data_IF_148571767306
#
_entry.id   IF_148571767306
#
_cell.length_a   1.000
_cell.length_b   1.000
_cell.length_c   1.000
_cell.angle_alpha   90.00
_cell.angle_beta   90.00
_cell.angle_gamma   90.00
#
_symmetry.space_group_name_H-M   'P 1'
#
loop_
_entity.id
_entity.type
_entity.pdbx_description
1 polymer ?
#
# COMPACT_ATOMS: atom_id res chain seq x y z
N UNK A 1 -20.01 -10.74 -18.31
CA UNK A 1 -19.01 -10.72 -17.62
C UNK A 1 -18.12 -10.16 -17.68
N UNK A 2 -17.04 -9.66 -17.03
CA UNK A 2 -16.11 -8.80 -17.05
C UNK A 2 -14.64 -9.18 -16.73
N UNK A 3 -13.62 -9.48 -17.66
CA UNK A 3 -11.98 -9.84 -16.86
C UNK A 3 -11.18 -8.67 -17.00
N UNK A 4 -10.33 -8.41 -16.24
CA UNK A 4 -9.09 -7.53 -16.46
C UNK A 4 -8.02 -8.22 -15.46
N UNK A 5 -6.74 -7.53 -15.93
CA UNK A 5 -5.66 -8.23 -15.74
C UNK A 5 -4.88 -7.18 -15.25
N UNK A 6 -4.29 -6.88 -14.04
CA UNK A 6 -3.35 -5.79 -13.49
C UNK A 6 -1.95 -6.01 -15.03
N UNK A 7 -1.54 -7.16 -15.56
CA UNK A 7 -0.33 -7.48 -16.37
C UNK A 7 -0.62 -6.46 -17.70
N UNK A 8 -2.37 -6.13 -18.10
CA UNK A 8 -2.52 -6.20 -19.47
C UNK A 8 -2.96 -4.11 -18.78
N UNK A 9 -3.71 -4.06 -18.29
CA UNK A 9 -3.85 -2.66 -18.31
C UNK A 9 -3.13 -2.30 -18.01
N UNK A 10 -3.60 -0.89 -19.71
CA UNK A 10 -2.28 0.61 -19.49
C UNK A 10 -2.09 1.33 -18.64
N UNK A 11 -0.53 1.41 -17.79
CA UNK A 11 -0.48 2.69 -16.69
C UNK A 11 -1.07 3.96 -17.03
N UNK A 12 -0.66 4.99 -16.28
CA UNK A 12 -1.18 6.67 -16.21
C UNK A 12 -0.61 7.17 -15.15
N UNK A 13 -0.26 8.39 -15.40
CA UNK A 13 0.01 8.88 -14.19
C UNK A 13 -1.36 9.80 -13.31
N UNK A 14 -1.19 9.24 -12.10
CA UNK A 14 -2.57 10.34 -11.91
C UNK A 14 -2.32 11.46 -10.87
N UNK A 15 -3.35 12.41 -10.69
CA UNK A 15 -3.31 13.80 -10.36
C UNK A 15 -2.13 13.75 -8.86
N UNK A 16 -2.55 12.44 -8.26
CA UNK A 16 -1.87 11.97 -7.46
C UNK A 16 0.11 11.72 -7.21
N UNK A 17 0.59 11.58 -8.41
CA UNK A 17 1.63 11.64 -8.79
C UNK A 17 1.57 9.56 -8.72
N UNK A 18 0.73 8.50 -8.31
CA UNK A 18 0.82 7.61 -7.90
C UNK A 18 0.71 7.37 -10.09
N UNK A 19 1.75 6.12 -10.07
CA UNK A 19 1.37 5.13 -11.14
C UNK A 19 -0.18 4.14 -11.10
N UNK A 20 -1.27 4.62 -12.17
CA UNK A 20 -2.65 3.89 -11.59
C UNK A 20 -3.08 2.58 -13.09
N UNK A 21 -3.32 1.68 -12.70
CA UNK A 21 -3.99 0.81 -13.74
C UNK A 21 -5.71 0.69 -13.11
N UNK A 22 -6.32 1.20 -14.65
CA UNK A 22 -7.65 0.84 -14.21
C UNK A 22 -7.99 -0.54 -14.07
N UNK A 23 -8.27 -1.15 -13.06
CA UNK A 23 -8.99 -2.74 -12.89
C UNK A 23 -10.45 -2.63 -13.71
N UNK A 24 -11.31 -2.16 -12.90
CA UNK A 24 -12.96 -2.22 -12.79
C UNK A 24 -13.10 -0.70 -12.84
N UNK A 25 -13.96 0.25 -13.70
CA UNK A 25 -14.02 1.59 -13.86
C UNK A 25 -15.19 2.05 -14.67
N UNK A 26 -15.55 3.36 -14.24
CA UNK A 26 -16.65 3.59 -15.46
C UNK A 26 -16.48 3.81 -16.62
N UNK A 27 -14.81 3.89 -16.70
CA UNK A 27 -14.48 3.82 -18.47
C UNK A 27 -14.09 2.77 -18.84
N UNK A 28 -13.89 1.54 -18.15
CA UNK A 28 -13.99 0.47 -18.73
C UNK A 28 -15.47 -0.43 -18.89
N UNK A 29 -15.66 -0.03 -17.83
CA UNK A 29 -17.16 -1.08 -17.76
C UNK A 29 -18.40 -0.10 -17.17
N UNK A 30 -18.10 1.02 -17.23
CA UNK A 30 -19.13 1.53 -16.74
C UNK A 30 -20.16 1.42 -15.12
N UNK A 31 -19.32 0.66 -14.57
CA UNK A 31 -19.76 0.13 -13.00
C UNK A 31 -19.52 1.98 -12.57
N UNK A 32 -21.07 2.21 -11.90
CA UNK A 32 -20.81 2.99 -10.92
C UNK A 32 -20.88 2.98 -9.47
N UNK A 33 -21.33 1.89 -8.94
CA UNK A 33 -21.43 1.81 -7.49
C UNK A 33 -20.04 1.62 -6.37
N UNK A 34 -18.97 0.42 -7.02
CA UNK A 34 -17.62 0.51 -6.94
C UNK A 34 -16.67 0.58 -7.69
N UNK A 35 -15.32 1.06 -8.05
CA UNK A 35 -14.46 0.90 -8.85
C UNK A 35 -13.11 0.55 -7.96
N UNK A 36 -12.22 -0.10 -8.51
CA UNK A 36 -10.53 -1.03 -8.67
C UNK A 36 -9.61 -0.52 -9.60
N UNK A 37 -8.89 -0.25 -8.99
CA UNK A 37 -7.81 0.54 -9.70
C UNK A 37 -6.31 -0.20 -9.06
N UNK A 38 -5.17 -0.30 -9.22
CA UNK A 38 -3.92 -0.85 -8.82
C UNK A 38 -3.48 0.30 -9.09
N UNK A 39 -2.31 0.92 -7.88
CA UNK A 39 -1.46 2.32 -7.79
C UNK A 39 0.05 1.53 -7.37
N UNK A 40 1.03 1.77 -7.85
CA UNK A 40 2.32 2.22 -7.61
C UNK A 40 2.80 3.13 -7.25
N UNK A 41 3.30 3.35 -6.08
CA UNK A 41 4.46 4.45 -5.85
C UNK A 41 5.95 3.89 -5.47
N UNK A 42 6.88 4.83 -6.40
CA UNK A 42 8.19 4.20 -6.30
C UNK A 42 8.78 4.52 -5.36
N UNK A 43 10.28 4.07 -4.72
CA UNK A 43 10.85 4.01 -3.76
C UNK A 43 11.04 5.73 -3.98
N UNK A 44 11.17 5.88 -2.00
CA UNK A 44 11.79 7.25 -2.49
C UNK A 44 10.27 8.18 -2.77
N UNK A 45 9.38 7.91 -3.30
CA UNK A 45 8.12 8.87 -3.61
C UNK A 45 7.24 8.68 -2.82
N UNK A 46 6.31 9.87 -2.67
CA UNK A 46 4.92 10.14 -2.45
C UNK A 46 3.94 10.69 -2.87
N UNK A 47 2.45 10.03 -2.55
CA UNK A 47 1.59 11.03 -3.09
C UNK A 47 1.10 12.32 -3.43
N UNK A 48 0.73 12.81 -3.60
CA UNK A 48 0.25 14.54 -3.70
C UNK A 48 -1.12 14.31 -2.05
N UNK A 49 -1.12 15.35 -1.52
CA UNK A 49 -2.13 15.39 -0.23
C UNK A 49 -3.44 15.25 -0.79
N UNK A 50 -4.33 14.84 -0.98
CA UNK A 50 -5.41 14.75 -1.83
C UNK A 50 -7.00 14.44 -0.62
N UNK A 51 -8.20 14.43 -0.97
CA UNK A 51 -9.50 13.86 -0.61
C UNK A 51 -10.51 13.80 -1.62
N UNK A 52 -11.19 12.66 -1.17
CA UNK A 52 -11.96 12.22 -2.27
C UNK A 52 -13.61 12.86 -1.64
N UNK A 53 -14.33 13.80 -2.88
CA UNK A 53 -14.95 14.57 -1.74
C UNK A 53 -16.76 13.29 -2.07
N UNK A 54 -17.55 12.39 -1.15
CA UNK A 54 -18.58 12.00 -1.62
C UNK A 54 -18.11 10.70 -1.63
N UNK A 55 -16.96 10.40 -1.34
CA UNK A 55 -16.13 8.78 -2.06
C UNK A 55 -15.70 8.51 -0.90
N UNK A 56 -15.68 7.34 -0.31
CA UNK A 56 -14.57 6.57 0.89
C UNK A 56 -13.45 5.92 -0.01
N UNK A 57 -12.65 6.03 0.42
CA UNK A 57 -11.77 4.94 -0.57
C UNK A 57 -10.67 3.69 0.44
N UNK A 58 -10.56 2.93 -0.30
CA UNK A 58 -10.05 1.74 0.68
C UNK A 58 -8.94 1.26 -0.17
N UNK A 59 -7.92 1.38 0.71
CA UNK A 59 -6.27 0.50 -0.05
C UNK A 59 -6.28 -0.55 0.62
N UNK A 60 -5.56 -1.80 -0.11
CA UNK A 60 -5.00 -2.82 0.08
C UNK A 60 -3.75 -3.23 0.02
N UNK A 61 -2.82 -3.42 0.45
CA UNK A 61 -1.64 -3.37 0.46
C UNK A 61 -1.05 -4.53 -0.06
N UNK A 62 -0.53 -4.79 -1.62
CA UNK A 62 0.19 -5.99 -2.33
C UNK A 62 1.80 -5.98 -1.77
N UNK A 63 1.84 -5.18 -1.52
CA UNK A 63 3.55 -5.31 -1.54
C UNK A 63 4.36 -4.05 -1.36
N UNK A 64 5.74 -4.05 -0.56
CA UNK A 64 6.64 -2.73 -0.01
C UNK A 64 5.87 -2.68 1.75
N UNK A 65 6.46 -1.09 1.67
CA UNK A 65 6.42 -0.69 3.31
C UNK A 65 6.06 0.63 2.60
N UNK A 66 4.80 1.14 3.51
CA UNK A 66 4.43 2.57 3.62
C UNK A 66 4.30 3.44 4.36
N UNK A 67 4.28 5.00 4.50
CA UNK A 67 3.29 5.36 5.50
C UNK A 67 2.22 6.00 5.02
N UNK A 68 1.46 5.41 5.73
CA UNK A 68 -0.14 6.27 5.35
C UNK A 68 -0.29 7.13 6.16
N UNK A 69 -0.90 8.47 5.64
CA UNK A 69 -1.80 9.98 5.96
C UNK A 69 -2.80 10.07 6.24
N UNK A 70 -4.02 9.85 7.35
CA UNK A 70 -5.06 10.19 7.11
C UNK A 70 -5.28 11.28 8.17
N UNK A 71 -5.91 11.89 7.56
CA UNK A 71 -6.20 13.61 9.06
C UNK A 71 -4.72 13.59 9.45
N UNK A 72 -4.86 13.94 10.76
CA UNK A 72 -3.83 13.82 11.38
C UNK A 72 -3.18 12.30 12.01
N UNK A 73 -3.66 11.64 11.42
CA UNK A 73 -3.12 10.01 11.84
C UNK A 73 -2.43 9.78 10.80
N UNK A 74 -0.86 8.82 11.38
CA UNK A 74 -0.01 8.63 10.26
C UNK A 74 0.72 7.04 10.68
N UNK A 75 0.56 6.19 10.01
CA UNK A 75 0.50 4.70 10.21
C UNK A 75 1.45 3.80 9.47
N UNK A 76 2.16 2.90 9.31
CA UNK A 76 3.12 2.65 9.05
C UNK A 76 2.10 1.33 7.92
N UNK A 77 1.78 0.57 6.93
CA UNK A 77 1.45 -0.30 6.23
C UNK A 77 2.74 -0.73 5.49
N UNK A 78 2.05 -2.66 5.35
CA UNK A 78 2.93 -3.38 4.38
C UNK A 78 1.99 -4.20 4.40
N UNK A 79 1.57 -5.44 3.08
CA UNK A 79 1.67 -6.01 2.75
C UNK A 79 0.34 -7.00 3.59
N UNK A 80 -0.64 -7.16 2.96
CA UNK A 80 -1.76 -7.55 3.40
C UNK A 80 -2.53 -6.71 4.35
N UNK A 81 -2.11 -5.33 4.99
CA UNK A 81 -2.85 -4.27 5.49
C UNK A 81 -3.90 -3.73 4.75
N UNK A 82 -5.40 -3.21 5.01
CA UNK A 82 -6.00 -2.51 4.36
C UNK A 82 -6.24 -1.55 5.65
N UNK A 83 -6.68 -0.26 4.69
CA UNK A 83 -6.85 0.61 5.42
C UNK A 83 -7.70 1.85 4.56
N UNK A 84 -8.93 2.03 5.60
CA UNK A 84 -10.40 2.83 4.99
C UNK A 84 -10.04 4.32 5.34
N UNK A 85 -10.26 4.99 4.37
CA UNK A 85 -10.47 6.57 4.74
C UNK A 85 -11.69 7.02 3.91
N UNK A 86 -12.21 7.78 4.95
CA UNK A 86 -13.74 8.08 4.42
C UNK A 86 -13.55 9.34 3.98
N UNK A 87 -14.92 9.24 2.86
CA UNK A 87 -15.31 10.68 2.01
C UNK A 87 -15.26 12.21 2.67
N UNK A 88 -13.92 12.64 1.76
CA UNK A 88 -13.82 14.01 2.29
C UNK A 88 -12.92 14.20 3.40
N UNK A 89 -12.10 12.71 3.58
CA UNK A 89 -11.13 13.41 4.73
C UNK A 89 -9.51 13.09 3.64
N UNK A 90 -8.38 14.42 4.09
CA UNK A 90 -7.47 14.59 3.42
C UNK A 90 -6.35 13.33 3.55
N UNK A 91 -5.97 12.70 2.76
CA UNK A 91 -4.66 11.22 2.97
C UNK A 91 -3.64 11.73 1.70
N UNK A 92 -2.60 11.09 2.04
CA UNK A 92 -1.60 10.67 1.54
C UNK A 92 -0.54 9.55 1.84
N UNK A 93 0.02 8.59 0.74
CA UNK A 93 1.07 7.46 1.23
C UNK A 93 2.17 8.08 0.80
N UNK A 94 3.34 7.52 1.51
CA UNK A 94 4.60 7.58 0.99
C UNK A 94 5.17 6.02 1.29
N UNK A 95 6.23 5.97 -0.34
CA UNK A 95 6.82 4.59 0.24
C UNK A 95 8.18 5.02 1.18
N UNK A 96 8.47 3.82 2.36
CA UNK A 96 9.24 4.06 3.19
C UNK A 96 10.42 2.56 2.53
N UNK A 97 9.74 1.94 1.65
CA UNK A 97 10.33 0.26 1.46
C UNK A 97 11.99 0.86 0.32
N UNK A 98 12.24 -0.11 0.09
CA UNK A 98 13.24 -0.31 -0.98
C UNK A 98 12.99 -1.14 -2.27
N UNK A 99 11.56 -1.55 -2.27
CA UNK A 99 10.67 -1.56 -3.43
C UNK A 99 9.53 -0.89 -3.75
N UNK A 100 9.02 -0.96 -5.05
CA UNK A 100 7.69 -0.17 -5.53
C UNK A 100 7.05 -0.62 -4.16
N UNK A 101 6.33 0.89 -3.63
CA UNK A 101 5.10 0.08 -2.82
C UNK A 101 3.61 -0.49 -3.89
N UNK A 102 2.70 -0.80 -3.89
CA UNK A 102 1.85 -1.41 -4.64
C UNK A 102 0.58 -1.89 -3.70
N UNK A 103 -0.34 -1.17 -4.26
CA UNK A 103 -1.93 -1.66 -3.53
C UNK A 103 -2.93 -1.47 -4.30
N UNK A 104 -4.28 -1.84 -4.12
CA UNK A 104 -5.31 -2.20 -4.47
C UNK A 104 -5.79 -0.51 -3.98
N UNK A 105 -6.95 0.20 -4.91
CA UNK A 105 -8.12 1.60 -4.49
C UNK A 105 -9.46 1.01 -5.10
N UNK A 106 -9.70 1.03 -3.72
CA UNK A 106 -11.40 0.60 -3.93
C UNK A 106 -12.11 1.81 -3.58
N UNK A 107 -12.73 2.65 -4.50
CA UNK A 107 -13.56 3.24 -4.36
C UNK A 107 -14.93 3.48 -4.58
N UNK A 108 -15.71 4.01 -3.41
CA UNK A 108 -16.98 3.48 -3.07
C UNK A 108 -18.20 5.09 -2.83
N UNK A 109 -18.98 5.49 -3.90
CA UNK A 109 -19.38 5.57 -5.39
C UNK A 109 -17.68 5.41 -6.05
N UNK A 110 -18.12 4.76 -7.29
CA UNK A 110 -16.89 4.51 -8.11
C UNK A 110 -16.41 5.91 -8.44
N UNK A 111 -14.82 5.89 -8.42
CA UNK A 111 -13.88 6.78 -8.76
C UNK A 111 -14.48 7.90 -10.07
N UNK A 112 -14.21 8.98 -9.74
CA UNK A 112 -14.65 9.88 -10.69
C UNK A 112 -13.76 10.99 -10.65
N UNK A 113 -12.85 11.63 -11.76
CA UNK A 113 -11.87 13.16 -11.77
C UNK A 113 -12.78 14.23 -10.83
N UNK A 114 -13.78 14.39 -10.92
CA UNK A 114 -14.52 15.61 -10.10
C UNK A 114 -14.58 14.79 -8.77
N UNK A 115 -14.52 13.94 -8.41
CA UNK A 115 -14.13 13.60 -6.45
C UNK A 115 -12.66 14.11 -6.10
N UNK A 116 -11.74 13.83 -6.98
CA UNK A 116 -10.53 14.10 -6.26
C UNK A 116 -10.35 15.47 -6.32
N UNK A 117 -9.88 15.52 -5.02
CA UNK A 117 -9.46 17.27 -4.58
C UNK A 117 -8.37 17.40 -4.21
N UNK A 118 -7.10 18.28 -4.79
CA UNK A 118 -5.74 18.43 -3.78
C UNK A 118 -6.15 19.08 -2.59
N UNK A 119 -5.47 18.99 -1.69
CA UNK A 119 -5.21 19.70 -0.11
C UNK A 119 -4.21 20.02 0.07
N UNK A 120 -4.33 21.09 0.81
CA UNK A 120 -2.82 21.21 2.22
C UNK A 120 -2.74 19.51 3.40
N UNK A 121 -1.39 19.78 3.84
CA UNK A 121 -0.99 19.06 4.69
C UNK A 121 -2.08 19.52 5.94
N UNK A 122 -2.95 18.55 6.72
CA UNK A 122 -3.87 19.22 7.68
C UNK A 122 -2.33 19.95 8.96
N UNK A 123 -2.99 20.83 9.32
CA UNK A 123 -2.59 21.77 10.48
C UNK A 123 -2.66 21.00 11.44
N UNK A 124 -1.41 20.38 11.79
CA UNK A 124 -0.90 19.66 13.04
C UNK A 124 -0.90 20.74 14.70
N UNK A 125 -2.36 20.96 14.36
CA UNK A 125 -2.27 21.59 16.01
C UNK A 125 -2.02 20.78 17.05
N UNK A 126 -0.59 20.97 17.88
CA UNK A 126 0.00 20.23 18.78
C UNK A 126 -1.12 19.79 19.62
N UNK A 127 -1.38 18.42 19.76
CA UNK A 127 -2.54 18.43 21.26
C UNK A 127 -1.56 18.75 22.31
N UNK A 128 -2.17 19.90 22.70
CA UNK A 128 -1.74 19.95 24.29
C UNK A 128 -2.00 18.94 25.39
N UNK A 129 -0.38 18.65 25.27
CA UNK A 129 -0.56 17.63 26.21
C UNK A 129 -0.82 18.04 28.17
N UNK A 130 -1.87 17.54 28.33
CA UNK A 130 -2.15 17.69 29.66
C UNK A 130 -0.75 17.47 30.70
N UNK A 131 -0.43 18.58 31.25
CA UNK A 131 0.81 19.06 32.08
C UNK A 131 0.42 17.47 33.10
N UNK A 132 0.92 16.26 32.72
CA UNK A 132 1.11 15.36 34.10
C UNK A 132 2.19 16.26 34.85
N UNK A 133 1.33 16.63 35.90
CA UNK A 133 1.89 16.97 37.18
C UNK A 133 2.55 15.81 37.83
N UNK A 134 3.65 16.05 37.65
CA UNK A 134 4.35 14.12 38.43
C UNK A 134 3.89 14.75 40.32
N UNK A 135 2.68 13.35 40.51
CA UNK A 135 2.92 13.28 41.91
C UNK A 135 3.59 12.52 42.64
N UNK A 136 4.76 13.39 42.89
CA UNK A 136 5.86 12.84 44.15
C UNK A 136 4.89 12.07 45.44
N UNK A 137 5.18 10.61 45.32
CA UNK A 137 4.98 10.08 46.69
C UNK A 137 5.61 9.00 46.90
N UNK A 138 6.90 8.49 46.80
CA UNK A 138 7.59 7.58 47.33
C UNK A 138 7.81 7.07 48.98
N UNK A 139 7.04 6.59 49.46
CA UNK A 139 6.35 6.63 50.84
C UNK A 139 6.37 4.86 51.07
N UNK A 140 6.58 4.06 50.85
CA UNK A 140 6.46 2.81 51.45
C UNK A 140 7.09 1.93 52.37
N UNK A 141 7.12 1.06 53.60
CA UNK A 141 7.68 0.86 54.47
C UNK A 141 8.34 -0.28 53.83
N UNK A 142 9.34 -0.79 53.97
CA UNK A 142 9.93 -2.58 54.05
C UNK A 142 9.41 -3.50 55.62
N UNK A 143 8.99 -4.20 54.67
CA UNK A 143 8.35 -5.40 55.72
C UNK A 143 8.82 -6.43 55.20
N UNK A 144 9.68 -7.29 56.25
CA UNK A 144 10.58 -8.34 55.81
C UNK A 144 10.09 -9.69 55.42
N UNK A 145 10.74 -10.29 54.66
CA UNK A 145 10.50 -11.57 54.51
C UNK A 145 10.10 -12.94 55.50
N UNK A 146 10.11 -13.97 55.57
CA UNK A 146 10.82 -14.74 55.64
C UNK A 146 10.64 -16.29 54.82
N UNK A 147 11.69 -17.04 54.80
CA UNK A 147 11.80 -18.16 53.66
C UNK A 147 10.95 -19.56 54.18
N UNK A 148 10.77 -20.08 53.06
CA UNK A 148 10.30 -22.23 52.92
C UNK A 148 10.04 -21.93 51.45
N UNK A 149 10.51 -22.75 50.79
CA UNK A 149 11.31 -24.19 51.15
C UNK A 149 11.27 -25.15 49.50
N UNK A 150 11.95 -25.82 49.75
CA UNK A 150 12.11 -26.61 48.33
C UNK A 150 10.17 -26.83 47.78
N UNK A 151 10.48 -27.57 46.43
CA UNK A 151 10.39 -28.66 45.94
C UNK A 151 10.37 -28.91 44.27
N UNK A 152 11.97 -29.16 44.16
CA UNK A 152 12.21 -30.04 42.41
C UNK A 152 11.11 -31.53 42.40
N UNK A 153 10.51 -31.02 41.07
CA UNK A 153 9.92 -32.17 40.46
C UNK A 153 10.15 -32.36 38.89
N UNK A 154 10.49 -33.20 38.70
CA UNK A 154 11.23 -33.27 37.23
C UNK A 154 10.18 -33.61 36.05
N UNK A 155 10.58 -33.30 34.53
CA UNK A 155 11.18 -34.25 33.48
C UNK A 155 9.52 -34.65 33.09
N UNK A 156 8.70 -34.43 32.01
CA UNK A 156 8.88 -35.02 30.51
C UNK A 156 9.28 -34.79 29.32
N UNK A 157 10.10 -35.35 28.57
CA UNK A 157 10.91 -34.56 26.91
C UNK A 157 10.10 -35.51 26.37
N UNK A 158 9.17 -35.64 25.63
CA UNK A 158 8.86 -36.33 24.57
C UNK A 158 9.72 -36.21 23.10
N UNK A 159 10.44 -37.32 22.61
CA UNK A 159 11.46 -37.40 21.17
C UNK A 159 10.70 -37.12 20.05
N UNK A 160 11.05 -36.70 18.90
CA UNK A 160 11.31 -36.96 17.63
C UNK A 160 10.46 -38.56 17.17
N UNK A 161 9.56 -38.39 16.25
CA UNK A 161 9.46 -39.25 15.17
C UNK A 161 10.48 -38.40 13.50
N UNK A 162 11.37 -39.38 13.34
CA UNK A 162 11.42 -39.10 11.71
C UNK A 162 11.73 -40.27 10.76
N UNK A 163 11.17 -39.43 9.30
CA UNK A 163 10.94 -40.75 8.14
C UNK A 163 10.22 -40.40 7.90
N UNK A 164 11.31 -39.66 6.36
CA UNK A 164 12.33 -40.21 5.49
C UNK A 164 11.39 -40.50 4.22
N UNK A 165 12.20 -40.39 3.05
CA UNK A 165 12.19 -40.76 1.58
C UNK A 165 12.43 -39.85 0.50
N UNK A 166 13.44 -39.84 0.32
CA UNK A 166 14.17 -39.05 -1.32
C UNK A 166 13.55 -40.09 -2.32
N UNK A 167 13.25 -39.38 -3.32
CA UNK A 167 13.67 -40.06 -4.76
C UNK A 167 13.55 -38.61 -5.97
N UNK A 168 14.75 -38.51 -6.06
CA UNK A 168 15.34 -38.68 -7.55
C UNK A 168 14.45 -38.11 -8.53
N UNK A 169 15.04 -37.02 -9.18
CA UNK A 169 15.38 -36.79 -10.64
C UNK A 169 14.46 -36.25 -11.84
N UNK A 170 14.13 -35.53 -12.46
CA UNK A 170 13.32 -35.33 -13.73
C UNK A 170 13.68 -34.15 -14.16
N UNK A 171 15.17 -33.41 -14.89
CA UNK A 171 15.39 -32.39 -15.41
C UNK A 171 14.67 -32.30 -16.74
N UNK A 172 13.63 -31.37 -17.17
CA UNK A 172 13.65 -31.12 -18.48
C UNK A 172 13.88 -29.24 -19.06
N UNK A 173 14.78 -29.01 -19.35
CA UNK A 173 15.10 -28.05 -20.15
C UNK A 173 14.41 -28.11 -21.34
N UNK A 174 13.69 -26.92 -21.60
CA UNK A 174 12.99 -26.65 -22.69
C UNK A 174 13.94 -25.49 -23.14
N UNK A 175 14.53 -26.21 -24.26
CA UNK A 175 15.54 -24.92 -25.10
C UNK A 175 14.54 -24.22 -25.92
N UNK A 176 13.91 -23.10 -25.81
CA UNK A 176 13.45 -22.47 -26.79
C UNK A 176 14.74 -21.47 -27.34
N UNK A 177 14.83 -21.82 -28.75
CA UNK A 177 15.31 -21.27 -29.62
C UNK A 177 15.09 -19.71 -30.04
N UNK A 178 15.06 -18.88 -29.77
CA UNK A 178 14.58 -17.51 -30.59
C UNK A 178 15.62 -17.30 -31.54
N UNK A 179 15.79 -17.43 -33.11
CA UNK A 179 16.52 -16.41 -33.81
C UNK A 179 16.34 -14.86 -33.98
N UNK A 180 17.53 -14.52 -33.55
CA UNK A 180 17.79 -13.02 -34.11
C UNK A 180 17.85 -12.59 -35.72
N UNK A 181 16.51 -12.33 -36.25
CA UNK A 181 16.55 -11.89 -37.76
C UNK A 181 16.63 -10.30 -37.60
N UNK A 182 17.57 -9.64 -38.36
CA UNK A 182 17.54 -8.25 -38.40
C UNK A 182 16.49 -7.59 -39.27
N UNK A 183 16.30 -6.26 -39.27
CA UNK A 183 15.98 -5.20 -40.28
C UNK A 183 14.39 -4.27 -39.82
N UNK A 184 13.88 -3.03 -40.04
CA UNK A 184 14.94 -2.93 -41.03
C UNK A 184 14.19 -0.98 -40.06
N UNK A 185 14.85 0.28 -39.85
CA UNK A 185 14.79 1.62 -39.53
C UNK A 185 13.99 1.85 -40.45
N UNK A 186 12.73 2.48 -40.73
CA UNK A 186 12.24 3.64 -41.27
C UNK A 186 11.63 4.72 -40.84
N UNK A 187 12.13 5.53 -40.61
CA UNK A 187 12.16 7.34 -40.35
C UNK A 187 10.53 7.51 -41.05
N UNK A 188 9.77 8.00 -40.39
CA UNK A 188 8.54 8.32 -40.88
C UNK A 188 8.30 10.03 -39.91
N UNK A 189 8.80 11.20 -40.58
CA UNK A 189 8.45 12.47 -39.97
C UNK A 189 6.68 12.38 -39.82
N UNK A 190 6.46 12.58 -38.62
CA UNK A 190 4.79 12.99 -38.16
C UNK A 190 5.07 14.55 -37.72
N UNK A 191 4.85 15.71 -38.26
CA UNK A 191 4.40 17.06 -37.82
C UNK A 191 3.67 17.07 -36.50
N UNK A 192 3.97 17.30 -35.31
CA UNK A 192 3.50 17.72 -33.96
C UNK A 192 2.48 19.28 -34.49
N UNK A 193 1.44 19.21 -34.87
CA UNK A 193 0.17 20.71 -35.08
C UNK A 193 0.47 21.26 -33.82
N UNK A 194 0.44 22.37 -33.29
CA UNK A 194 0.30 23.31 -32.17
C UNK A 194 -1.21 22.68 -31.18
N UNK A 195 -0.47 22.82 -29.79
CA UNK A 195 -1.86 23.05 -28.97
C UNK A 195 -1.46 23.75 -27.84
N UNK A 196 -1.23 24.97 -28.34
CA UNK A 196 -1.36 26.23 -27.72
C UNK A 196 -2.87 26.30 -27.03
N UNK A 197 -3.39 26.04 -25.86
CA UNK A 197 -4.03 27.23 -25.04
C UNK A 197 -4.89 26.29 -23.68
N UNK A 198 -3.84 26.17 -22.78
CA UNK A 198 -4.27 26.38 -21.12
C UNK A 198 -4.12 27.90 -20.42
N UNK A 199 -4.41 28.40 -20.06
CA UNK A 199 -4.50 29.24 -19.37
C UNK A 199 -5.97 30.08 -18.37
N UNK A 200 -6.12 31.00 -17.38
CA UNK A 200 -6.00 29.80 -15.89
C UNK A 200 -7.74 29.88 -15.54
#
# INVERSE_FOLDING_TARGET
MFVSSVREAVPFVAADLSEIRLLADRTNVGITSVSLAHATVAVGEETVWHRLTATDEIYFILSGRGLVMVEDEAREVRAGDAVWIPAGVPQKIRNLGRIPLAFLCACGPAYAPECDQPTKPPLMIPSRRPAHTASSDDSAPRIATPSVGAHVSRSTRCRRASSGSRTTTGSVRARISIAFGPLRFRSGHRQCADVDRYQP
#
